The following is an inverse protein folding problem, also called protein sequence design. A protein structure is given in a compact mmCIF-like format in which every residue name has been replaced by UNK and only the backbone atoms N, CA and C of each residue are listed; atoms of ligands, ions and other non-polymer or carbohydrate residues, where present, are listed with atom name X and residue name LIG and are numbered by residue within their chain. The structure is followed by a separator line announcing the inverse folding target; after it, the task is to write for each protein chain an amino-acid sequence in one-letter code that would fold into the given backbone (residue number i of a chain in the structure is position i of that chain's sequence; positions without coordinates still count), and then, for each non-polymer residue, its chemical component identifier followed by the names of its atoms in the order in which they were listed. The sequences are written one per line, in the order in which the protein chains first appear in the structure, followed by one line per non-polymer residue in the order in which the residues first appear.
data_IF_348356481111
#
_entry.id   IF_348356481111
#
_cell.length_a   1.000
_cell.length_b   1.000
_cell.length_c   1.000
_cell.angle_alpha   90.00
_cell.angle_beta   90.00
_cell.angle_gamma   90.00
#
_symmetry.space_group_name_H-M   'P 1'
#
loop_
_entity.id
_entity.type
_entity.pdbx_description
1 polymer ?
#
# COMPACT_ATOMS: atom_id res chain seq x y z
N UNK A 1 33.26 6.41 6.84
CA UNK A 1 32.31 5.03 6.38
C UNK A 1 32.82 4.89 4.79
N UNK A 2 33.15 3.42 4.60
CA UNK A 2 34.11 3.39 4.17
C UNK A 2 33.31 2.54 2.45
N UNK A 3 33.82 3.57 1.00
CA UNK A 3 34.04 2.79 -0.12
C UNK A 3 33.46 1.44 -0.39
N UNK A 4 34.54 0.32 0.33
CA UNK A 4 33.72 -0.83 0.19
C UNK A 4 32.67 -1.29 0.32
N UNK A 5 31.85 -0.90 2.21
CA UNK A 5 30.58 -0.89 2.34
C UNK A 5 29.58 -0.64 1.15
N UNK A 6 29.86 0.36 0.35
CA UNK A 6 29.01 0.79 -0.52
C UNK A 6 29.31 -0.07 -1.85
N UNK A 7 30.04 -0.49 -2.30
CA UNK A 7 30.13 -2.10 -3.35
C UNK A 7 29.92 -3.04 -2.84
N UNK A 8 30.00 -3.69 -1.93
CA UNK A 8 29.35 -4.53 -1.82
C UNK A 8 27.99 -4.78 -1.86
N UNK A 9 27.46 -3.78 -0.93
CA UNK A 9 26.05 -3.50 -1.18
C UNK A 9 25.10 -3.36 -3.19
N UNK A 10 26.13 -2.39 -3.27
CA UNK A 10 25.71 -2.46 -4.90
C UNK A 10 25.62 -3.74 -5.69
N UNK A 11 26.44 -4.47 -5.27
CA UNK A 11 26.83 -6.07 -5.69
C UNK A 11 25.70 -6.55 -5.28
N UNK A 12 25.37 -6.59 -4.18
CA UNK A 12 24.10 -7.03 -3.28
C UNK A 12 22.66 -6.91 -4.25
N UNK A 13 23.06 -5.51 -5.59
CA UNK A 13 21.97 -4.89 -5.91
C UNK A 13 20.51 -4.58 -5.47
N UNK A 14 21.08 -4.01 -4.21
CA UNK A 14 20.56 -2.56 -3.78
C UNK A 14 20.77 -1.52 -4.25
N UNK A 15 19.07 -0.71 -4.09
CA UNK A 15 19.04 0.65 -4.83
C UNK A 15 20.19 1.70 -3.93
N UNK A 16 20.40 3.00 -4.85
CA UNK A 16 21.41 3.48 -3.97
C UNK A 16 20.73 4.71 -2.59
N UNK A 17 19.24 4.54 -2.92
CA UNK A 17 18.68 5.09 -1.27
C UNK A 17 18.52 3.63 -0.84
N UNK A 18 18.71 3.07 -0.61
CA UNK A 18 18.84 2.01 0.35
C UNK A 18 19.79 1.71 1.03
N UNK A 19 20.87 2.04 -0.09
CA UNK A 19 22.29 1.87 0.36
C UNK A 19 22.41 3.35 1.29
N UNK A 20 22.29 4.67 0.78
CA UNK A 20 22.43 5.75 1.53
C UNK A 20 21.70 5.74 2.58
N UNK A 21 20.82 5.21 3.09
CA UNK A 21 20.42 5.14 4.28
C UNK A 21 20.80 4.07 5.44
N UNK A 22 21.10 2.37 4.83
CA UNK A 22 22.20 1.99 5.84
C UNK A 22 23.44 2.41 6.39
N UNK A 23 23.94 3.15 5.23
CA UNK A 23 25.80 3.60 5.29
C UNK A 23 25.90 5.10 5.88
N UNK A 24 24.65 5.16 6.19
CA UNK A 24 24.67 7.02 6.17
C UNK A 24 25.44 8.19 5.17
N UNK A 25 25.40 7.95 4.09
CA UNK A 25 25.79 8.94 3.18
C UNK A 25 24.77 9.69 2.27
N UNK A 26 24.95 10.43 1.68
CA UNK A 26 24.05 11.20 0.59
C UNK A 26 23.99 9.70 -0.80
N UNK A 27 22.90 10.40 -1.41
CA UNK A 27 22.29 9.22 -2.35
C UNK A 27 23.11 9.51 -3.98
N UNK A 28 23.74 10.65 -3.69
CA UNK A 28 24.54 11.22 -4.81
C UNK A 28 26.25 10.48 -5.05
N UNK A 29 26.16 10.16 -3.46
CA UNK A 29 27.42 9.46 -3.63
C UNK A 29 27.51 7.92 -3.62
N UNK A 30 26.37 7.19 -3.46
CA UNK A 30 26.55 6.09 -4.25
C UNK A 30 26.18 5.71 -5.51
N UNK A 31 25.46 6.82 -6.31
CA UNK A 31 25.46 6.68 -7.50
C UNK A 31 26.79 7.35 -7.98
N UNK A 32 27.69 8.70 -7.57
CA UNK A 32 28.63 7.97 -8.29
C UNK A 32 29.75 6.59 -8.40
N UNK A 33 29.79 6.43 -6.96
CA UNK A 33 30.15 4.71 -6.89
C UNK A 33 29.81 3.89 -7.90
N UNK A 34 28.91 3.79 -8.17
CA UNK A 34 27.74 2.81 -9.19
C UNK A 34 27.91 3.38 -10.34
N UNK A 35 28.24 4.41 -10.83
CA UNK A 35 28.70 4.88 -12.39
C UNK A 35 30.12 4.38 -12.60
N UNK A 36 31.22 4.83 -11.36
CA UNK A 36 32.63 4.30 -11.33
C UNK A 36 32.77 2.57 -11.81
N UNK A 37 31.40 2.03 -11.06
CA UNK A 37 31.62 0.79 -11.67
C UNK A 37 31.33 0.20 -13.14
N UNK A 38 30.63 0.98 -13.73
CA UNK A 38 29.92 0.57 -15.20
C UNK A 38 28.60 0.40 -14.37
N UNK A 39 28.33 0.17 -13.24
CA UNK A 39 26.86 -0.82 -12.84
C UNK A 39 25.65 0.10 -13.11
N UNK A 40 24.52 -0.34 -13.87
CA UNK A 40 23.08 0.27 -14.49
C UNK A 40 22.74 0.81 -13.36
N UNK A 41 21.63 2.17 -13.57
CA UNK A 41 21.13 2.28 -12.74
C UNK A 41 20.25 1.28 -12.31
N UNK A 42 19.94 0.99 -10.82
CA UNK A 42 19.06 0.43 -10.20
C UNK A 42 17.51 0.41 -10.80
N UNK A 43 17.05 -0.81 -11.50
CA UNK A 43 15.46 -0.44 -12.18
C UNK A 43 14.55 -1.15 -10.78
N UNK A 44 13.60 -0.10 -10.63
CA UNK A 44 12.58 -0.35 -9.99
C UNK A 44 12.05 -1.59 -10.41
N UNK A 45 11.42 -2.69 -9.37
CA UNK A 45 10.52 -3.82 -10.05
C UNK A 45 9.44 -3.73 -10.27
N UNK A 46 8.98 -4.17 -11.66
CA UNK A 46 7.64 -3.58 -12.29
C UNK A 46 5.93 -3.19 -11.08
N UNK A 47 5.93 -1.94 -11.47
CA UNK A 47 4.18 -1.23 -10.75
C UNK A 47 3.22 -2.35 -11.02
N UNK A 48 2.86 -2.63 -10.16
CA UNK A 48 1.71 -3.79 -10.21
C UNK A 48 0.62 -2.85 -10.92
N UNK A 49 0.54 -3.05 -12.05
CA UNK A 49 -0.87 -2.76 -13.33
C UNK A 49 -2.05 -3.12 -12.42
N UNK A 50 -2.52 -3.50 -11.77
CA UNK A 50 -3.74 -3.91 -11.31
C UNK A 50 -3.50 -3.11 -9.69
N UNK A 51 -4.99 -2.34 -9.48
CA UNK A 51 -4.83 -1.85 -8.13
C UNK A 51 -5.70 -2.97 -7.26
N UNK A 52 -5.83 -4.38 -7.25
CA UNK A 52 -6.16 -5.22 -6.74
C UNK A 52 -5.25 -6.29 -5.93
N UNK A 53 -4.24 -6.80 -7.34
CA UNK A 53 -2.70 -6.68 -6.74
C UNK A 53 -2.18 -5.98 -5.72
N UNK A 54 -2.42 -4.71 -5.74
CA UNK A 54 -1.74 -3.52 -5.19
C UNK A 54 -2.42 -3.83 -3.87
N UNK A 55 -3.73 -4.07 -3.36
CA UNK A 55 -4.13 -3.79 -2.29
C UNK A 55 -4.14 -4.90 -1.75
N UNK A 56 -3.96 -6.25 -2.36
CA UNK A 56 -3.46 -7.61 -1.68
C UNK A 56 -2.17 -7.78 -1.15
N UNK A 57 -1.11 -7.02 -1.80
CA UNK A 57 0.51 -6.99 -1.58
C UNK A 57 0.89 -6.14 -0.11
N UNK A 58 -0.26 -5.25 -0.39
CA UNK A 58 0.08 -4.09 0.86
C UNK A 58 -0.80 -4.14 2.54
N UNK A 59 -1.79 -4.98 1.97
CA UNK A 59 -2.70 -5.26 3.50
C UNK A 59 -2.30 -6.14 3.99
N UNK A 60 -2.03 -6.33 5.68
CA UNK A 60 -1.53 -7.27 6.34
C UNK A 60 -3.41 -8.20 7.27
N UNK A 61 -2.91 -9.55 6.99
CA UNK A 61 -4.02 -10.47 7.74
C UNK A 61 -3.85 -10.01 9.39
N UNK A 62 -4.96 -10.59 10.10
CA UNK A 62 -4.20 -10.39 11.73
C UNK A 62 -5.43 -11.56 12.30
N UNK A 63 -4.96 -12.13 13.08
CA UNK A 63 -5.24 -13.33 13.93
C UNK A 63 -6.74 -13.28 14.29
N UNK A 64 -7.77 -12.09 14.34
CA UNK A 64 -8.91 -12.21 14.57
C UNK A 64 -9.68 -12.06 13.40
N UNK A 65 -9.46 -12.17 12.12
CA UNK A 65 -9.97 -12.57 11.00
C UNK A 65 -10.52 -10.43 10.23
N UNK A 66 -9.23 -9.69 10.91
CA UNK A 66 -9.21 -8.69 9.82
C UNK A 66 -8.51 -8.49 9.15
N UNK A 67 -8.56 -7.83 7.92
CA UNK A 67 -7.13 -7.19 6.81
C UNK A 67 -6.99 -5.82 6.84
N UNK A 68 -5.94 -5.17 7.44
CA UNK A 68 -5.71 -4.07 7.84
C UNK A 68 -4.63 -3.20 7.17
N UNK A 69 -5.27 -2.11 6.59
CA UNK A 69 -4.42 -1.47 5.93
C UNK A 69 -3.06 -0.75 6.46
N UNK A 70 -2.26 -0.86 6.55
CA UNK A 70 -1.18 -0.01 7.45
C UNK A 70 -0.09 1.34 6.63
N UNK A 71 -0.96 1.53 5.97
CA UNK A 71 -0.25 3.36 5.06
C UNK A 71 -1.32 3.95 5.56
N UNK A 72 -0.83 4.98 5.74
CA UNK A 72 -1.28 6.57 6.53
C UNK A 72 -2.11 7.16 5.14
N UNK A 73 -1.76 6.89 4.03
CA UNK A 73 -2.31 6.68 2.37
C UNK A 73 -3.91 5.75 2.63
N UNK A 74 -5.10 6.87 2.21
CA UNK A 74 -5.69 5.60 1.83
C UNK A 74 -5.88 5.31 0.47
N UNK A 75 -5.02 6.51 -0.59
CA UNK A 75 -5.09 6.23 -1.59
C UNK A 75 -3.84 5.01 -2.32
N UNK A 76 -4.09 4.53 -3.10
CA UNK A 76 -3.25 3.96 -3.91
C UNK A 76 -2.55 4.79 -4.84
N UNK A 77 -1.23 4.74 -4.56
CA UNK A 77 -0.40 5.40 -6.13
C UNK A 77 -0.16 5.17 -7.05
N UNK A 78 -0.57 5.54 -7.74
CA UNK A 78 -0.56 5.14 -9.33
C UNK A 78 -2.13 4.94 -10.12
N UNK A 79 -3.44 5.21 -9.50
CA UNK A 79 -4.12 5.10 -9.72
C UNK A 79 -5.11 6.79 -9.71
N UNK A 80 -6.09 6.76 -10.88
CA UNK A 80 -7.04 8.00 -10.50
C UNK A 80 -7.08 8.52 -8.87
N UNK A 81 -7.08 9.72 -9.04
CA UNK A 81 -7.46 9.86 -7.09
C UNK A 81 -8.93 9.37 -6.40
N UNK A 82 -9.42 9.27 -7.29
CA UNK A 82 -11.23 8.29 -6.99
C UNK A 82 -10.57 7.25 -5.72
N UNK A 83 -9.54 6.48 -6.72
CA UNK A 83 -9.45 4.72 -6.31
C UNK A 83 -9.42 4.79 -4.57
N UNK A 84 -10.22 4.61 -3.35
CA UNK A 84 -9.63 4.13 -2.27
C UNK A 84 -9.62 2.98 -1.70
N UNK A 85 -8.98 2.09 -0.98
CA UNK A 85 -8.14 1.24 -0.59
C UNK A 85 -9.64 0.66 0.19
N UNK A 86 -10.44 1.55 0.57
CA UNK A 86 -12.14 0.98 1.04
C UNK A 86 -12.86 0.51 -0.44
N UNK A 87 -13.02 1.44 -1.42
CA UNK A 87 -13.48 1.04 -2.40
C UNK A 87 -13.40 -0.17 -3.35
N UNK A 88 -11.69 -0.41 -3.22
CA UNK A 88 -11.20 -1.70 -3.79
C UNK A 88 -12.07 -2.70 -3.06
N UNK A 89 -10.99 -2.72 -1.36
CA UNK A 89 -11.90 -4.00 -0.96
C UNK A 89 -13.81 -4.13 -1.10
N UNK A 90 -14.23 -3.23 -0.93
CA UNK A 90 -15.65 -3.02 -1.75
C UNK A 90 -16.16 -3.63 -2.86
N UNK A 91 -15.25 -3.19 -4.08
CA UNK A 91 -15.53 -3.97 -5.36
C UNK A 91 -14.78 -5.52 -5.48
N UNK A 92 -14.12 -6.28 -4.74
CA UNK A 92 -13.27 -7.56 -4.17
C UNK A 92 -14.91 -8.53 -3.66
N UNK A 93 -15.02 -7.67 -2.67
CA UNK A 93 -16.29 -8.07 -1.65
C UNK A 93 -17.37 -8.45 -2.55
N UNK A 94 -17.84 -7.22 -2.77
CA UNK A 94 -19.34 -7.19 -3.47
C UNK A 94 -19.48 -7.05 -4.75
N UNK A 95 -18.20 -7.60 -5.69
CA UNK A 95 -18.71 -7.32 -6.92
C UNK A 95 -19.11 -6.39 -7.93
N UNK A 96 -19.27 -5.63 -7.27
CA UNK A 96 -20.22 -4.27 -7.98
C UNK A 96 -19.39 -2.81 -8.01
N UNK A 97 -19.51 -1.78 -8.08
CA UNK A 97 -19.30 -0.31 -7.84
C UNK A 97 -19.87 0.04 -7.02
N UNK A 98 -19.41 0.77 -5.68
CA UNK A 98 -19.65 1.44 -4.55
C UNK A 98 -20.14 3.05 -4.88
N UNK A 99 -21.99 2.43 -4.24
CA UNK A 99 -22.52 3.92 -4.05
C UNK A 99 -21.93 4.51 -2.70
N UNK A 100 -21.94 5.97 -3.10
CA UNK A 100 -21.35 6.93 -2.05
C UNK A 100 -19.85 6.64 -1.70
N UNK A 101 -19.83 7.18 -0.31
CA UNK A 101 -18.65 6.82 0.60
C UNK A 101 -18.51 5.29 1.84
N UNK A 102 -17.83 4.98 1.55
CA UNK A 102 -17.22 3.13 1.76
C UNK A 102 -16.49 3.44 3.25
N UNK A 103 -17.11 2.55 4.04
CA UNK A 103 -16.33 2.39 5.38
C UNK A 103 -15.81 0.93 5.58
N UNK A 104 -15.74 1.41 6.73
CA UNK A 104 -15.24 0.31 7.63
C UNK A 104 -16.53 -0.10 8.79
N UNK A 105 -17.18 -1.34 8.44
CA UNK A 105 -18.61 -1.62 9.25
C UNK A 105 -18.20 -2.60 10.61
N UNK A 106 -16.85 -3.45 10.57
CA UNK A 106 -16.82 -3.82 11.67
C UNK A 106 -16.29 -3.42 12.86
N UNK A 107 -16.28 -1.97 12.81
CA UNK A 107 -15.58 -1.00 14.27
C UNK A 107 -13.99 -1.08 14.02
N UNK A 108 -13.20 -2.16 13.64
CA UNK A 108 -11.89 -2.64 13.43
C UNK A 108 -11.12 -1.26 12.92
N UNK A 109 -10.79 -0.07 13.46
CA UNK A 109 -9.58 0.64 12.76
C UNK A 109 -8.85 0.65 11.38
N UNK A 110 -8.88 1.06 10.45
CA UNK A 110 -8.33 0.19 9.29
C UNK A 110 -8.51 -0.92 9.04
N UNK A 111 -9.42 -1.45 9.55
CA UNK A 111 -9.69 -2.85 8.57
C UNK A 111 -10.33 -2.14 7.43
N UNK A 112 -9.63 -3.08 6.28
CA UNK A 112 -10.18 -3.31 4.72
C UNK A 112 -10.48 -4.20 4.46
N UNK A 113 -10.84 -5.39 5.31
CA UNK A 113 -11.66 -6.90 4.49
C UNK A 113 -12.85 -6.94 3.65
N UNK A 114 -12.33 -7.41 2.81
CA UNK A 114 -14.18 -6.96 1.37
C UNK A 114 -15.17 -7.76 2.56
N UNK A 115 -14.97 -8.52 3.73
CA UNK A 115 -16.55 -8.43 4.16
C UNK A 115 -16.70 -7.80 4.99
N UNK A 116 -15.92 -6.68 5.84
CA UNK A 116 -16.24 -5.75 6.86
C UNK A 116 -16.35 -4.21 5.85
N UNK A 117 -16.34 -3.64 4.88
CA UNK A 117 -16.59 -2.64 4.52
C UNK A 117 -17.91 -2.44 3.38
N UNK A 118 -18.28 -1.41 3.73
CA UNK A 118 -19.99 -1.58 3.58
C UNK A 118 -19.90 0.16 2.79
N UNK A 119 -21.14 0.28 1.54
CA UNK A 119 -20.89 1.32 1.01
C UNK A 119 -22.48 2.22 1.34
N UNK A 120 -22.62 3.29 1.07
CA UNK A 120 -23.43 4.04 1.55
C UNK A 120 -24.78 3.75 1.59
N UNK A 121 -25.81 3.12 0.92
CA UNK A 121 -26.89 2.33 0.84
C UNK A 121 -26.90 1.63 1.89
N UNK A 122 -26.07 0.35 2.24
CA UNK A 122 -26.16 -0.80 2.82
C UNK A 122 -26.04 -0.27 4.43
N UNK A 123 -25.33 0.54 4.70
CA UNK A 123 -25.17 1.61 6.27
C UNK A 123 -26.74 2.09 6.52
N UNK A 124 -27.20 2.91 5.18
CA UNK A 124 -28.03 3.67 5.59
C UNK A 124 -29.58 2.58 5.69
N UNK A 125 -29.80 1.24 5.31
CA UNK A 125 -30.60 -0.20 5.09
C UNK A 125 -30.41 -0.40 6.63
N UNK A 126 -29.36 -0.52 7.02
CA UNK A 126 -28.87 -1.47 8.47
C UNK A 126 -29.29 -0.11 9.67
N UNK A 127 -29.34 1.12 9.17
CA UNK A 127 -30.17 2.12 10.13
C UNK A 127 -31.53 2.13 9.85
N UNK A 128 -31.87 2.10 8.65
CA UNK A 128 -33.54 1.92 8.57
C UNK A 128 -34.16 0.76 9.57
N UNK A 129 -33.47 -0.76 9.37
CA UNK A 129 -33.97 -1.71 9.87
C UNK A 129 -33.60 -2.02 11.36
N UNK A 130 -32.65 -1.49 12.07
CA UNK A 130 -32.13 -1.82 13.26
C UNK A 130 -31.95 -0.30 14.44
N UNK A 131 -32.55 0.67 13.71
CA UNK A 131 -32.54 2.28 14.47
C UNK A 131 -31.04 2.72 14.89
N UNK A 132 -31.20 3.89 15.35
CA UNK A 132 -30.10 4.57 15.50
C UNK A 132 -29.64 4.07 16.87
N UNK A 133 -28.56 3.33 17.47
CA UNK A 133 -28.33 2.93 18.92
C UNK A 133 -27.53 4.79 19.26
N UNK A 134 -28.14 4.74 20.05
CA UNK A 134 -28.14 6.63 20.52
C UNK A 134 -26.50 6.67 21.40
#
# INVERSE_FOLDING_TARGET
MSRAAIVALLQDGLSDKAIARQVHVRCRTVAGVRAELGMPPHKPGPTPSNPDDLFWRRTQPTDDGHLLWTSTSRQLRGGDNKLTVHRIAFRIGNQREPVGNVTTGCGRAKCVHPAHVEDQPMRQQYKAIFGEAA
#
